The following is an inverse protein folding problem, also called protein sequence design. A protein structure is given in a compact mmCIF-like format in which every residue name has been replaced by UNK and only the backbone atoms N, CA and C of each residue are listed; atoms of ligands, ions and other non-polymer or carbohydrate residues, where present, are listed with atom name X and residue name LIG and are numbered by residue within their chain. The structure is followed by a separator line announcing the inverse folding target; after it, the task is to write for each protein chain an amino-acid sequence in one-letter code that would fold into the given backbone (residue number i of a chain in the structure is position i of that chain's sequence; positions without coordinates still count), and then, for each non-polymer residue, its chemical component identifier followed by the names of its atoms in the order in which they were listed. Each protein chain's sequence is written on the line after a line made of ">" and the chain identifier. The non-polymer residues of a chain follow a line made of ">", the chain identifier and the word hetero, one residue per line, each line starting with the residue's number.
data_IF_097498870964
#
_entry.id   IF_097498870964
#
_cell.length_a   1.000
_cell.length_b   1.000
_cell.length_c   1.000
_cell.angle_alpha   90.00
_cell.angle_beta   90.00
_cell.angle_gamma   90.00
#
_symmetry.space_group_name_H-M   'P 1'
#
loop_
_entity.id
_entity.type
_entity.pdbx_description
1 polymer ?
#
# COMPACT_ATOMS: atom_id res chain seq x y z
N UNK A 1 -1.77 -9.97 -15.69
CA UNK A 1 -0.73 -10.00 -14.72
C UNK A 1 0.20 -9.17 -14.63
N UNK A 2 0.81 -7.99 -13.71
CA UNK A 2 1.68 -7.35 -13.87
C UNK A 2 2.66 -8.39 -12.76
N UNK A 3 4.19 -8.29 -12.75
CA UNK A 3 5.17 -9.08 -12.15
C UNK A 3 6.54 -8.36 -11.69
N UNK A 4 6.28 -7.27 -12.13
CA UNK A 4 7.89 -6.65 -12.18
C UNK A 4 7.30 -5.00 -11.60
N UNK A 5 8.04 -3.99 -11.19
CA UNK A 5 8.34 -2.80 -11.41
C UNK A 5 8.06 -1.87 -12.83
N UNK A 6 9.01 -2.42 -13.62
CA UNK A 6 8.79 -2.07 -15.08
C UNK A 6 7.54 -1.93 -15.94
N UNK A 7 6.97 -3.77 -15.45
CA UNK A 7 5.73 -4.08 -16.38
C UNK A 7 4.65 -3.03 -15.54
N UNK A 8 5.29 -2.55 -14.30
CA UNK A 8 3.75 -1.53 -13.57
C UNK A 8 4.43 -0.38 -14.23
N UNK A 9 5.29 -0.07 -14.22
CA UNK A 9 5.54 1.42 -14.99
C UNK A 9 4.48 1.69 -16.52
N UNK A 10 5.25 0.39 -16.75
CA UNK A 10 4.12 0.08 -18.63
C UNK A 10 2.88 0.60 -18.69
N UNK A 11 2.33 -0.05 -17.45
CA UNK A 11 0.75 -0.45 -17.10
C UNK A 11 0.40 1.17 -16.78
N UNK A 12 1.25 1.59 -15.95
CA UNK A 12 0.87 3.00 -15.01
C UNK A 12 0.97 4.25 -16.67
N UNK A 13 1.95 4.04 -17.30
CA UNK A 13 1.76 4.84 -18.47
C UNK A 13 0.70 4.73 -19.22
N UNK A 14 0.26 4.01 -19.58
CA UNK A 14 -0.67 3.32 -20.90
C UNK A 14 -1.68 3.88 -19.83
N UNK A 15 -2.32 4.24 -18.53
CA UNK A 15 -3.81 5.14 -18.60
C UNK A 15 -3.56 6.47 -18.02
N UNK A 16 -4.45 7.31 -18.38
CA UNK A 16 -4.40 8.74 -18.43
C UNK A 16 -4.17 9.48 -16.86
N UNK A 17 -2.93 10.16 -17.06
CA UNK A 17 -2.66 10.44 -15.84
C UNK A 17 -3.09 10.97 -14.74
N UNK A 18 -3.12 10.75 -13.59
CA UNK A 18 -3.64 11.05 -12.38
C UNK A 18 -3.22 12.19 -11.67
N UNK A 19 -5.10 12.86 -11.03
CA UNK A 19 -4.31 13.83 -10.15
C UNK A 19 -4.24 13.75 -8.62
N UNK A 20 -3.53 14.34 -8.14
CA UNK A 20 -2.89 14.34 -7.21
C UNK A 20 -3.02 15.69 -5.75
N UNK A 21 -3.59 14.98 -4.06
CA UNK A 21 -3.50 15.80 -3.20
C UNK A 21 -1.75 15.69 -2.29
N UNK A 22 -1.40 16.58 -2.17
CA UNK A 22 -0.13 16.51 -1.20
C UNK A 22 -0.49 17.09 -0.12
N UNK A 23 -0.40 16.53 1.53
CA UNK A 23 -0.61 17.35 2.65
C UNK A 23 0.62 17.28 3.21
N UNK A 24 1.15 18.61 3.24
CA UNK A 24 2.20 19.62 3.93
C UNK A 24 3.47 19.13 2.37
N UNK A 25 2.93 20.06 1.59
CA UNK A 25 4.03 19.75 0.19
C UNK A 25 5.71 20.33 0.78
N UNK A 26 5.54 21.13 2.01
CA UNK A 26 6.90 21.83 1.99
C UNK A 26 8.49 21.31 2.52
N UNK A 27 8.17 19.75 1.76
CA UNK A 27 9.75 19.13 1.65
C UNK A 27 10.70 18.96 0.65
N UNK A 28 11.72 18.91 0.26
CA UNK A 28 12.20 19.07 -1.01
C UNK A 28 12.05 17.67 -1.24
N UNK A 29 11.73 16.40 -1.06
CA UNK A 29 12.01 14.84 -1.13
C UNK A 29 10.65 15.07 -1.84
N UNK A 30 9.63 15.65 -1.03
CA UNK A 30 8.17 15.77 -1.55
C UNK A 30 7.83 16.27 -2.77
N UNK A 31 8.80 17.70 -3.08
CA UNK A 31 8.21 18.23 -4.48
C UNK A 31 9.03 17.66 -5.18
N UNK A 32 10.56 17.41 -5.29
CA UNK A 32 10.97 16.45 -6.17
C UNK A 32 10.17 14.97 -6.92
N UNK A 33 9.55 14.30 -6.18
CA UNK A 33 8.80 13.31 -6.36
C UNK A 33 7.49 13.74 -6.84
N UNK A 34 6.62 14.39 -6.87
CA UNK A 34 6.00 15.10 -7.56
C UNK A 34 6.39 15.40 -9.00
N UNK A 35 7.31 16.27 -9.14
CA UNK A 35 7.79 16.64 -10.16
C UNK A 35 8.33 15.85 -11.25
N UNK A 36 9.07 14.42 -10.49
CA UNK A 36 9.70 13.57 -10.91
C UNK A 36 7.99 12.55 -11.95
N UNK A 37 6.42 12.71 -11.05
CA UNK A 37 6.03 11.89 -11.61
C UNK A 37 5.44 12.59 -12.60
N UNK A 38 5.37 14.01 -12.38
CA UNK A 38 4.92 14.73 -14.03
C UNK A 38 6.02 14.41 -15.10
N UNK A 39 6.69 14.58 -14.41
CA UNK A 39 8.04 14.70 -16.18
C UNK A 39 7.55 13.15 -16.38
N UNK A 40 7.60 12.05 -15.83
CA UNK A 40 7.67 11.05 -16.27
C UNK A 40 5.65 10.38 -16.96
N UNK A 41 5.07 11.40 -16.57
CA UNK A 41 3.61 11.21 -17.25
C UNK A 41 2.69 10.63 -16.13
N UNK A 42 3.38 10.62 -15.21
CA UNK A 42 1.98 9.62 -13.86
C UNK A 42 1.29 10.48 -13.64
N UNK A 43 1.21 11.98 -13.57
CA UNK A 43 0.54 12.73 -12.89
C UNK A 43 0.41 14.45 -13.92
N UNK A 44 -1.08 14.95 -14.13
CA UNK A 44 -0.77 16.03 -15.07
C UNK A 44 -1.13 17.59 -13.85
N UNK A 45 -1.74 17.47 -12.69
CA UNK A 45 -2.25 17.72 -11.48
C UNK A 45 -1.75 17.65 -10.33
N UNK A 46 -1.44 18.27 -9.27
CA UNK A 46 -1.29 18.68 -8.27
C UNK A 46 -1.93 19.23 -7.46
N UNK A 47 -2.58 19.31 -5.96
CA UNK A 47 -2.85 20.05 -5.56
C UNK A 47 -1.70 19.60 -4.14
N UNK A 48 -1.37 20.96 -3.94
CA UNK A 48 -0.21 21.27 -2.74
C UNK A 48 -0.27 22.07 -1.32
N UNK A 49 -1.16 21.17 -0.61
CA UNK A 49 -1.32 22.17 1.23
C UNK A 49 -0.20 22.10 1.79
N UNK A 50 -0.49 23.08 2.46
CA UNK A 50 1.09 23.37 3.33
C UNK A 50 0.93 25.23 3.40
N UNK A 51 2.51 25.17 3.74
CA UNK A 51 3.05 27.17 4.00
C UNK A 51 3.20 27.15 2.40
N UNK A 52 2.08 27.98 1.91
CA UNK A 52 2.40 28.26 -0.02
C UNK A 52 3.66 29.08 -0.28
N UNK A 53 4.08 29.99 1.10
CA UNK A 53 5.40 30.79 0.53
C UNK A 53 6.50 29.53 1.20
N UNK A 54 6.44 28.49 1.80
CA UNK A 54 7.72 27.90 1.72
C UNK A 54 7.50 27.13 0.43
N UNK A 55 6.65 26.33 -0.16
CA UNK A 55 6.41 25.40 -1.33
C UNK A 55 6.90 26.66 -2.40
N UNK A 56 6.43 27.64 -2.49
CA UNK A 56 6.93 28.63 -3.61
C UNK A 56 8.57 28.75 -3.90
N UNK A 57 8.91 29.30 -2.47
CA UNK A 57 10.34 29.37 -2.88
C UNK A 57 11.13 28.30 -2.84
N UNK A 58 10.95 26.49 -2.51
CA UNK A 58 11.21 26.01 -3.00
C UNK A 58 11.12 25.01 -3.70
N UNK A 59 9.86 25.48 -4.22
CA UNK A 59 9.51 24.87 -5.78
C UNK A 59 10.40 25.70 -6.78
N UNK A 60 10.72 26.72 -6.28
CA UNK A 60 12.08 27.96 -7.15
C UNK A 60 13.20 27.37 -6.96
N UNK A 61 13.47 27.18 -5.96
CA UNK A 61 14.91 26.63 -5.48
C UNK A 61 15.12 25.97 -6.12
N UNK A 62 14.39 24.76 -6.44
CA UNK A 62 14.44 23.59 -7.44
C UNK A 62 14.38 23.79 -8.86
N UNK A 63 13.77 24.73 -9.28
CA UNK A 63 13.52 24.77 -10.63
C UNK A 63 12.28 23.92 -11.04
N UNK A 64 11.60 23.73 -9.95
CA UNK A 64 10.31 22.81 -10.69
C UNK A 64 9.21 23.71 -11.43
N UNK A 65 9.00 23.04 -11.98
CA UNK A 65 7.64 23.75 -13.08
C UNK A 65 6.40 23.63 -12.43
N UNK A 66 6.01 24.53 -11.76
CA UNK A 66 4.39 24.35 -10.73
C UNK A 66 3.18 24.60 -11.89
N UNK A 67 3.75 24.31 -13.36
CA UNK A 67 1.93 24.92 -14.41
C UNK A 67 0.85 23.46 -13.87
N UNK A 68 0.30 23.72 -13.69
CA UNK A 68 -1.15 23.07 -13.25
C UNK A 68 -1.72 22.33 -11.71
N UNK A 69 -0.23 22.94 -11.04
CA UNK A 69 -0.13 22.64 -9.63
C UNK A 69 -0.83 23.80 -8.66
N UNK A 70 -2.32 23.59 -8.22
CA UNK A 70 -2.54 24.25 -6.84
C UNK A 70 -2.03 24.80 -5.76
N UNK A 71 -1.40 25.44 -5.40
CA UNK A 71 -1.14 25.50 -3.60
C UNK A 71 -1.88 26.33 -3.08
N UNK A 72 -2.37 25.68 -2.18
CA UNK A 72 -3.47 25.78 -1.10
C UNK A 72 -2.66 25.99 0.37
N UNK A 73 -3.14 27.29 1.00
CA UNK A 73 -2.39 28.14 2.44
C UNK A 73 -2.95 27.27 3.15
N UNK A 74 -2.36 26.40 4.00
CA UNK A 74 -2.83 25.68 5.65
C UNK A 74 -1.80 26.89 6.27
N UNK A 75 -2.87 26.79 7.84
CA UNK A 75 -2.47 27.17 8.72
C UNK A 75 -1.25 26.92 9.67
N UNK A 76 -1.42 25.21 9.75
CA UNK A 76 -1.02 24.48 10.72
C UNK A 76 -1.14 22.86 9.71
N UNK A 77 -0.35 21.82 10.18
CA UNK A 77 -0.25 20.47 9.82
C UNK A 77 -1.61 19.97 9.50
N UNK A 78 -2.53 20.19 10.47
CA UNK A 78 -4.33 19.93 10.52
C UNK A 78 -4.80 20.35 9.58
N UNK A 79 -4.91 21.56 9.29
CA UNK A 79 -5.16 22.19 8.27
C UNK A 79 -5.12 21.73 6.95
N UNK A 80 -3.50 21.43 7.11
CA UNK A 80 -3.04 21.15 5.41
C UNK A 80 -3.37 19.42 5.44
N UNK A 81 -3.46 18.41 6.04
CA UNK A 81 -4.36 17.29 6.24
C UNK A 81 -5.65 17.24 6.00
N UNK A 82 -6.64 18.31 6.55
CA UNK A 82 -8.19 18.29 6.31
C UNK A 82 -8.12 18.87 4.40
N UNK A 83 -7.02 19.87 4.39
CA UNK A 83 -7.41 20.23 3.02
C UNK A 83 -7.22 18.88 1.98
N UNK A 84 -5.81 18.48 1.65
CA UNK A 84 -5.76 17.09 1.14
C UNK A 84 -6.40 16.16 1.12
N UNK A 85 -7.25 15.89 1.91
CA UNK A 85 -8.40 14.76 2.29
C UNK A 85 -9.45 15.61 1.54
N UNK A 86 -10.02 16.38 1.86
CA UNK A 86 -11.41 16.98 1.36
C UNK A 86 -11.20 16.79 -0.21
N UNK A 87 -10.13 17.03 -1.32
CA UNK A 87 -9.92 17.56 -2.48
C UNK A 87 -9.89 16.24 -2.80
N UNK A 88 -9.38 15.45 -1.97
CA UNK A 88 -9.67 13.84 -2.56
C UNK A 88 -10.56 13.26 -2.78
N UNK A 89 -11.60 13.55 -1.56
CA UNK A 89 -12.87 13.24 -1.36
C UNK A 89 -13.80 13.45 -1.79
N UNK A 90 -13.46 15.24 -2.63
CA UNK A 90 -14.15 16.05 -3.62
C UNK A 90 -14.48 15.55 -4.44
N UNK A 91 -13.54 14.68 -5.20
CA UNK A 91 -13.44 14.20 -5.95
C UNK A 91 -12.40 15.13 -7.53
N UNK A 92 -11.95 16.23 -6.47
CA UNK A 92 -10.53 17.32 -7.21
C UNK A 92 -9.38 16.16 -7.58
N UNK A 93 -9.35 15.41 -6.67
CA UNK A 93 -7.73 14.84 -6.84
C UNK A 93 -8.18 13.15 -6.74
N UNK A 94 -7.36 12.42 -7.42
CA UNK A 94 -7.37 10.87 -7.59
C UNK A 94 -6.60 10.47 -6.34
N UNK A 95 -5.62 10.82 -5.59
CA UNK A 95 -4.70 10.09 -4.97
C UNK A 95 -4.18 11.22 -3.60
N UNK A 96 -4.02 10.53 -2.55
CA UNK A 96 -3.79 11.15 -1.24
C UNK A 96 -1.94 10.77 -0.62
N UNK A 97 -1.33 11.66 -1.25
CA UNK A 97 -0.10 11.98 -0.58
C UNK A 97 0.45 12.34 0.98
N UNK A 98 1.25 11.61 1.42
CA UNK A 98 1.36 12.28 2.84
C UNK A 98 2.64 12.82 2.56
N UNK A 99 3.04 14.03 2.87
CA UNK A 99 4.13 14.79 2.57
C UNK A 99 4.95 15.13 4.33
N UNK A 100 5.27 16.56 4.46
CA UNK A 100 6.16 17.02 5.49
C UNK A 100 5.68 16.67 7.02
N UNK A 101 4.25 16.51 7.28
CA UNK A 101 3.33 16.25 8.50
C UNK A 101 3.70 14.77 8.77
N UNK A 102 3.61 14.50 10.49
CA UNK A 102 3.80 13.80 11.15
C UNK A 102 2.52 12.85 10.61
N UNK A 103 2.54 11.36 10.57
CA UNK A 103 1.73 10.31 10.94
C UNK A 103 0.57 10.67 11.30
N UNK A 104 0.53 10.99 12.40
CA UNK A 104 -0.83 10.99 13.47
C UNK A 104 -1.79 12.17 13.04
N UNK A 105 -0.96 13.45 12.27
CA UNK A 105 -2.21 14.26 11.62
C UNK A 105 -2.93 13.99 10.21
N UNK A 106 -2.06 12.82 9.93
CA UNK A 106 -2.18 12.34 8.37
C UNK A 106 -3.28 11.40 8.33
N UNK A 107 -3.18 10.81 9.26
CA UNK A 107 -4.62 9.43 9.71
C UNK A 107 -5.51 9.79 10.35
N UNK A 108 -5.53 10.61 11.32
CA UNK A 108 -6.41 11.54 12.01
C UNK A 108 -7.43 12.58 11.10
N UNK A 109 -6.80 12.52 9.92
CA UNK A 109 -7.89 13.28 9.05
C UNK A 109 -8.10 12.07 7.65
N UNK A 110 -7.40 11.52 7.40
CA UNK A 110 -8.44 10.46 6.79
C UNK A 110 -9.40 9.51 7.86
N UNK A 111 -9.39 9.43 8.39
CA UNK A 111 -10.17 9.05 9.49
C UNK A 111 -11.24 9.34 10.00
N UNK A 112 -11.52 11.12 9.59
CA UNK A 112 -12.60 11.62 10.15
C UNK A 112 -13.87 11.57 9.12
N UNK A 113 -15.15 11.42 10.01
CA UNK A 113 -16.16 10.86 8.80
C UNK A 113 -16.61 11.84 8.51
N UNK A 114 -16.78 12.89 8.52
CA UNK A 114 -17.48 14.05 7.89
C UNK A 114 -16.78 14.32 6.90
N UNK A 115 -15.52 14.02 6.75
CA UNK A 115 -14.45 14.25 5.48
C UNK A 115 -14.23 13.65 4.22
N UNK A 116 -15.38 12.51 4.57
CA UNK A 116 -15.20 11.34 3.42
C UNK A 116 -14.77 10.50 2.92
N UNK A 117 -13.51 10.16 3.43
CA UNK A 117 -12.32 9.49 2.81
C UNK A 117 -12.11 8.07 3.26
N UNK A 118 -12.57 8.18 4.27
CA UNK A 118 -12.50 6.66 5.34
C UNK A 118 -14.20 5.85 4.60
N UNK A 119 -13.51 4.26 4.01
CA UNK A 119 -14.64 3.92 3.55
C UNK A 119 -14.55 2.13 4.36
N UNK A 120 -13.74 1.75 4.50
CA UNK A 120 -13.64 0.40 5.74
C UNK A 120 -13.72 1.01 6.91
N UNK A 121 -13.92 -0.46 7.94
CA UNK A 121 -13.75 -0.29 9.19
C UNK A 121 -12.31 -0.02 9.70
N UNK A 122 -11.40 -0.28 9.01
CA UNK A 122 -9.83 -0.27 9.47
C UNK A 122 -9.56 0.54 8.15
N UNK A 123 -8.32 1.10 8.65
CA UNK A 123 -7.41 1.47 7.65
C UNK A 123 -6.19 0.41 7.70
N UNK A 124 -5.68 -0.16 6.41
CA UNK A 124 -4.25 -1.23 6.62
C UNK A 124 -3.35 -0.80 5.30
N UNK A 125 -1.87 -0.27 6.01
CA UNK A 125 -0.56 -1.02 5.15
C UNK A 125 -0.64 -1.91 4.56
N UNK A 126 -0.22 -1.78 2.79
CA UNK A 126 -0.02 -2.93 2.36
C UNK A 126 1.73 -2.29 1.49
N UNK A 127 2.66 -3.26 1.42
CA UNK A 127 3.96 -2.73 0.99
C UNK A 127 4.05 -4.02 -0.44
N UNK A 128 4.36 -3.67 -1.43
CA UNK A 128 4.86 -4.79 -2.62
C UNK A 128 6.21 -4.80 -2.73
N UNK A 129 6.80 -5.64 -2.83
CA UNK A 129 8.29 -5.94 -3.06
C UNK A 129 8.31 -6.64 -4.10
N UNK A 130 9.50 -6.44 -5.20
CA UNK A 130 10.03 -7.17 -6.14
C UNK A 130 11.52 -7.96 -5.68
N UNK A 131 11.38 -8.79 -5.38
CA UNK A 131 12.83 -9.56 -4.93
C UNK A 131 13.18 -10.43 -6.06
N UNK A 132 14.95 -10.46 -6.28
CA UNK A 132 15.28 -10.77 -7.08
C UNK A 132 15.28 -12.53 -6.86
N UNK A 133 14.89 -13.15 -5.47
CA UNK A 133 14.58 -14.37 -5.14
C UNK A 133 13.46 -14.88 -5.77
N UNK A 134 12.40 -14.02 -5.73
CA UNK A 134 10.85 -14.26 -6.52
C UNK A 134 10.27 -13.86 -7.49
N UNK A 135 9.68 -14.67 -7.89
CA UNK A 135 9.53 -14.72 -9.67
C UNK A 135 8.58 -13.65 -10.04
N UNK A 136 7.79 -13.16 -8.91
CA UNK A 136 6.61 -12.36 -9.20
C UNK A 136 6.26 -10.90 -7.70
N UNK A 137 5.75 -10.11 -8.03
CA UNK A 137 5.75 -9.13 -6.87
C UNK A 137 5.18 -9.69 -5.78
N UNK A 138 5.96 -9.79 -4.55
CA UNK A 138 5.25 -10.27 -3.83
C UNK A 138 4.57 -9.32 -2.31
N UNK A 139 3.31 -9.15 -1.83
CA UNK A 139 3.07 -8.14 -0.98
C UNK A 139 3.11 -8.80 0.22
N UNK A 140 3.04 -7.68 1.33
CA UNK A 140 3.19 -7.53 2.99
C UNK A 140 1.78 -6.82 3.40
N UNK A 141 1.30 -7.20 4.07
CA UNK A 141 0.46 -6.87 4.88
C UNK A 141 0.11 -6.99 6.54
N UNK A 142 -0.40 -6.09 7.71
CA UNK A 142 -0.09 -4.96 7.39
C UNK A 142 1.32 -4.52 8.54
N UNK A 143 1.89 -3.33 7.76
CA UNK A 143 3.52 -3.40 8.42
C UNK A 143 3.98 -1.75 9.10
N UNK A 144 2.73 -1.04 9.08
CA UNK A 144 2.72 0.15 10.06
C UNK A 144 1.16 0.89 10.23
N UNK A 145 0.32 0.19 10.37
CA UNK A 145 -0.93 0.44 11.34
C UNK A 145 -1.36 0.21 12.41
N UNK A 146 -1.34 -1.53 11.87
CA UNK A 146 -2.44 -2.39 13.02
C UNK A 146 -1.43 -3.09 13.55
N UNK A 147 -1.04 -2.94 14.92
CA UNK A 147 -0.38 -3.29 15.86
C UNK A 147 -0.72 -4.93 16.14
N UNK A 148 -1.52 -5.11 16.23
CA UNK A 148 -2.09 -6.91 16.64
C UNK A 148 -3.54 -7.22 16.00
N UNK A 149 -3.64 -7.35 14.80
CA UNK A 149 -5.04 -7.39 14.27
C UNK A 149 -5.82 -8.45 14.88
N UNK A 150 -6.68 -8.57 15.00
CA UNK A 150 -7.73 -9.92 15.78
C UNK A 150 -8.39 -10.65 14.14
N UNK A 151 -9.18 -11.13 14.23
CA UNK A 151 -9.32 -11.71 13.07
C UNK A 151 -10.53 -10.75 12.38
N UNK A 152 -11.35 -9.80 12.66
CA UNK A 152 -12.41 -9.39 11.74
C UNK A 152 -11.43 -8.19 11.31
N UNK A 153 -10.67 -7.44 12.16
CA UNK A 153 -9.65 -7.02 11.44
C UNK A 153 -8.68 -7.40 10.30
N UNK A 154 -8.53 -8.47 10.24
CA UNK A 154 -7.70 -9.50 9.20
C UNK A 154 -8.42 -9.73 7.86
N UNK A 155 -10.09 -9.95 8.51
CA UNK A 155 -10.83 -10.02 6.94
C UNK A 155 -10.80 -8.63 6.28
N UNK A 156 -11.09 -7.20 7.30
CA UNK A 156 -11.13 -5.90 6.46
C UNK A 156 -9.73 -6.12 5.78
N UNK A 157 -8.37 -5.84 6.33
CA UNK A 157 -7.54 -5.71 5.69
C UNK A 157 -7.27 -6.85 4.63
N UNK A 158 -7.32 -8.15 4.53
CA UNK A 158 -7.53 -8.88 3.08
C UNK A 158 -8.43 -8.22 2.20
N UNK A 159 -9.52 -7.55 2.48
CA UNK A 159 -10.69 -7.02 1.72
C UNK A 159 -10.64 -5.65 1.14
N UNK A 160 -9.29 -4.80 1.83
CA UNK A 160 -8.79 -3.56 1.61
C UNK A 160 -7.89 -3.89 0.91
N UNK A 161 -7.39 -5.24 0.20
CA UNK A 161 -6.43 -4.75 -0.96
C UNK A 161 -6.88 -5.47 -2.12
N UNK A 162 -8.11 -5.47 -2.44
CA UNK A 162 -8.85 -5.91 -2.96
C UNK A 162 -8.36 -4.90 -4.93
N UNK A 163 -8.80 -3.85 -4.36
CA UNK A 163 -8.61 -2.86 -5.53
C UNK A 163 -6.84 -3.18 -6.05
N UNK A 164 -6.16 -3.30 -5.01
CA UNK A 164 -4.60 -3.36 -5.83
C UNK A 164 -4.80 -4.61 -6.38
N UNK A 165 -5.16 -5.88 -5.98
CA UNK A 165 -4.80 -7.00 -6.72
C UNK A 165 -5.43 -7.20 -7.88
N UNK A 166 -6.63 -6.24 -8.17
CA UNK A 166 -7.66 -6.27 -9.46
C UNK A 166 -6.47 -5.18 -10.52
N UNK A 167 -6.25 -3.91 -9.76
CA UNK A 167 -5.38 -3.35 -10.59
C UNK A 167 -4.10 -4.21 -11.03
N UNK A 168 -4.03 -5.03 -10.19
CA UNK A 168 -2.23 -6.16 -11.15
C UNK A 168 -2.68 -6.91 -11.79
N UNK A 169 -4.11 -7.48 -11.97
CA UNK A 169 -4.79 -8.55 -13.14
C UNK A 169 -4.66 -9.92 -12.23
N UNK A 170 -4.96 -9.62 -10.95
CA UNK A 170 -4.63 -10.63 -9.91
C UNK A 170 -5.99 -11.06 -9.17
N UNK A 171 -7.09 -11.67 -9.93
CA UNK A 171 -8.23 -12.17 -9.36
C UNK A 171 -8.75 -13.49 -9.97
N UNK A 172 -8.43 -14.69 -9.40
CA UNK A 172 -8.74 -14.39 -7.54
C UNK A 172 -7.02 -14.33 -7.05
N UNK A 173 -6.28 -13.21 -5.85
CA UNK A 173 -5.48 -13.30 -5.47
C UNK A 173 -5.05 -14.48 -4.10
N UNK A 174 -3.74 -14.97 -4.39
CA UNK A 174 -3.57 -15.92 -3.49
C UNK A 174 -3.08 -15.21 -2.06
N UNK A 175 -3.71 -15.47 -0.79
CA UNK A 175 -3.33 -15.27 0.29
C UNK A 175 -2.77 -15.97 1.49
N UNK A 176 -1.42 -16.21 1.15
CA UNK A 176 -0.91 -17.05 2.53
C UNK A 176 -1.02 -16.26 4.21
N UNK A 177 -1.44 -16.93 4.90
CA UNK A 177 -1.68 -16.56 6.18
C UNK A 177 -0.42 -16.86 6.97
N UNK A 178 0.77 -16.34 7.60
CA UNK A 178 1.68 -16.59 7.77
C UNK A 178 1.78 -17.16 9.27
N UNK A 179 1.98 -17.81 9.65
CA UNK A 179 2.26 -18.22 11.07
C UNK A 179 3.90 -18.87 11.45
N UNK A 180 4.18 -19.37 12.84
CA UNK A 180 4.79 -19.56 12.94
C UNK A 180 5.42 -21.31 13.03
N UNK A 181 4.17 -21.72 12.76
CA UNK A 181 4.11 -23.42 12.41
C UNK A 181 2.76 -23.72 11.59
N UNK A 182 2.57 -25.08 10.83
CA UNK A 182 1.87 -24.89 9.69
C UNK A 182 0.66 -25.96 10.37
N UNK A 183 0.31 -25.65 11.97
CA UNK A 183 -0.88 -26.76 12.04
C UNK A 183 -1.77 -25.82 13.32
N UNK A 184 -2.57 -25.75 13.04
CA UNK A 184 -3.48 -25.03 14.09
C UNK A 184 -2.99 -24.96 15.59
N UNK A 185 -2.92 -24.34 16.65
CA UNK A 185 -2.69 -24.25 17.96
C UNK A 185 -3.29 -23.32 18.61
N UNK A 186 -4.39 -23.92 19.33
CA UNK A 186 -5.08 -22.77 19.97
C UNK A 186 -4.08 -21.77 21.29
N UNK A 187 -2.97 -22.08 21.27
CA UNK A 187 -2.26 -21.24 22.46
C UNK A 187 -1.39 -20.17 21.31
N UNK A 188 -1.32 -20.29 19.93
CA UNK A 188 -1.03 -19.50 19.02
C UNK A 188 -1.99 -18.87 17.57
N UNK A 189 -2.57 -17.82 18.87
CA UNK A 189 -3.82 -17.12 17.92
C UNK A 189 -4.10 -16.98 16.74
N UNK A 190 -3.20 -16.41 16.38
CA UNK A 190 -2.44 -16.42 14.25
C UNK A 190 -2.86 -17.67 13.88
N UNK A 191 -2.02 -19.24 14.53
CA UNK A 191 -2.97 -20.16 13.18
C UNK A 191 -4.68 -20.67 13.44
N UNK A 192 -5.18 -19.87 14.30
CA UNK A 192 -6.75 -20.43 14.67
C UNK A 192 -7.35 -19.28 13.79
N UNK A 193 -6.32 -17.78 14.05
CA UNK A 193 -7.10 -17.04 12.80
C UNK A 193 -6.89 -17.50 11.52
N UNK A 194 -5.89 -17.94 10.88
CA UNK A 194 -5.43 -18.05 9.59
C UNK A 194 -6.38 -19.64 9.29
N UNK A 195 -6.49 -20.40 10.25
CA UNK A 195 -7.75 -21.67 9.89
C UNK A 195 -8.91 -20.83 9.42
N UNK A 196 -8.97 -20.19 10.36
CA UNK A 196 -11.03 -19.51 10.34
C UNK A 196 -11.01 -18.29 9.25
N UNK A 197 -10.12 -18.13 8.72
CA UNK A 197 -10.11 -17.06 7.36
C UNK A 197 -10.06 -18.17 5.97
N UNK A 198 -9.21 -19.58 6.06
CA UNK A 198 -9.25 -20.33 5.13
C UNK A 198 -10.93 -20.71 4.82
N UNK A 199 -11.21 -21.23 6.22
CA UNK A 199 -12.64 -21.88 6.35
C UNK A 199 -13.63 -20.96 5.80
N UNK A 200 -13.49 -19.73 5.74
CA UNK A 200 -14.33 -18.47 5.36
C UNK A 200 -14.06 -18.42 4.36
N UNK A 201 -13.03 -18.68 3.60
CA UNK A 201 -12.70 -18.36 1.90
C UNK A 201 -13.55 -20.09 1.68
N UNK A 202 -13.20 -20.89 1.92
CA UNK A 202 -13.82 -22.17 1.20
C UNK A 202 -15.43 -21.97 1.18
N UNK A 203 -16.02 -21.80 1.94
CA UNK A 203 -17.37 -21.19 2.39
C UNK A 203 -18.09 -19.84 1.31
N UNK A 204 -16.93 -19.41 0.57
CA UNK A 204 -17.74 -18.26 -0.20
C UNK A 204 -17.57 -16.41 -0.03
N UNK A 205 -17.13 -16.72 1.48
CA UNK A 205 -16.92 -14.97 1.51
C UNK A 205 -16.12 -14.04 1.20
N UNK A 206 -15.08 -14.55 0.99
CA UNK A 206 -13.75 -13.62 0.18
C UNK A 206 -13.64 -14.89 -1.20
N UNK A 207 -14.79 -14.05 -2.26
CA UNK A 207 -14.86 -14.45 -4.02
C UNK A 207 -13.43 -14.05 -5.11
N UNK A 208 -13.03 -12.98 -4.57
CA UNK A 208 -11.82 -12.62 -5.03
C UNK A 208 -10.45 -13.15 -4.60
N UNK A 209 -10.40 -13.99 -3.94
CA UNK A 209 -9.11 -14.70 -3.29
C UNK A 209 -9.10 -15.83 -3.06
N UNK A 210 -7.69 -16.52 -3.03
CA UNK A 210 -7.33 -18.11 -2.21
C UNK A 210 -6.85 -17.67 -0.95
N UNK A 211 -7.67 -18.10 0.06
CA UNK A 211 -6.66 -18.27 1.59
C UNK A 211 -6.51 -19.49 2.01
N UNK A 212 -5.42 -19.56 2.23
CA UNK A 212 -4.63 -20.63 2.53
C UNK A 212 -3.45 -20.39 3.84
N UNK A 213 -3.65 -21.23 4.74
CA UNK A 213 -2.60 -21.04 5.69
C UNK A 213 -3.35 -21.99 7.37
N UNK A 214 -2.71 -22.24 8.56
CA UNK A 214 -1.48 -21.51 8.76
C UNK A 214 0.02 -21.92 7.65
N UNK A 215 0.63 -20.99 8.04
CA UNK A 215 2.51 -21.00 6.95
C UNK A 215 3.20 -20.55 7.48
N UNK A 216 4.39 -21.03 7.50
CA UNK A 216 5.74 -21.03 8.05
C UNK A 216 5.78 -19.80 6.45
N UNK A 217 6.42 -19.20 6.67
CA UNK A 217 6.73 -17.65 5.47
C UNK A 217 7.56 -18.87 4.25
N UNK A 218 8.10 -19.94 4.69
CA UNK A 218 9.05 -20.66 3.83
C UNK A 218 8.18 -21.40 2.74
N UNK A 219 7.11 -21.96 3.74
CA UNK A 219 6.02 -22.62 2.58
C UNK A 219 5.24 -21.69 1.74
N UNK A 220 4.94 -20.69 2.49
CA UNK A 220 4.46 -19.30 1.36
C UNK A 220 5.42 -18.94 -0.14
N UNK A 221 6.30 -19.40 0.03
CA UNK A 221 7.65 -18.52 -1.18
C UNK A 221 8.35 -19.77 -1.79
N UNK A 222 8.12 -20.93 -0.83
CA UNK A 222 8.59 -21.64 -1.88
C UNK A 222 7.78 -23.11 -1.74
N UNK A 223 7.92 -23.31 -2.86
CA UNK A 223 6.98 -25.11 -3.29
C UNK A 223 8.02 -25.94 -2.60
N UNK A 224 9.34 -26.29 -3.09
CA UNK A 224 10.11 -27.11 -2.04
C UNK A 224 9.24 -27.44 -0.87
N UNK A 225 10.21 -25.89 -0.05
CA UNK A 225 9.92 -26.17 1.10
C UNK A 225 8.21 -26.80 1.92
N UNK A 226 7.45 -26.35 1.17
CA UNK A 226 6.19 -26.52 1.41
C UNK A 226 5.90 -28.07 1.08
N UNK A 227 6.33 -28.72 0.35
CA UNK A 227 6.59 -29.97 -0.19
C UNK A 227 7.14 -30.78 1.10
N UNK A 228 8.71 -30.55 1.26
CA UNK A 228 8.88 -31.49 2.21
C UNK A 228 8.12 -31.63 3.95
N UNK A 229 7.39 -30.04 3.94
CA UNK A 229 6.00 -29.90 4.84
C UNK A 229 5.15 -30.79 4.83
N UNK A 230 4.64 -31.42 3.89
CA UNK A 230 3.77 -32.27 3.34
C UNK A 230 2.37 -31.59 3.17
N UNK A 231 3.21 -30.07 2.71
CA UNK A 231 2.16 -29.45 1.82
C UNK A 231 2.27 -29.42 0.15
N UNK A 232 1.20 -30.49 -0.17
CA UNK A 232 1.49 -30.84 -1.39
C UNK A 232 -0.21 -30.06 -1.96
N UNK A 233 -0.58 -29.79 -1.28
CA UNK A 233 -2.45 -29.84 -2.21
C UNK A 233 -2.84 -28.03 -2.59
N UNK A 234 -2.08 -27.28 -2.32
CA UNK A 234 -2.00 -25.97 -1.95
C UNK A 234 -1.68 -25.63 -3.02
N UNK A 235 -2.65 -24.70 -3.48
CA UNK A 235 -2.40 -23.68 -4.73
C UNK A 235 -1.68 -22.26 -4.52
N UNK A 236 -1.86 -21.81 -3.19
CA UNK A 236 -0.78 -20.91 -2.73
C UNK A 236 0.45 -20.63 -2.25
N UNK A 237 1.06 -22.02 -1.10
CA UNK A 237 2.42 -22.50 -0.96
C UNK A 237 3.00 -22.43 -2.27
N UNK A 238 4.32 -21.62 -2.14
CA UNK A 238 5.14 -21.35 -3.02
C UNK A 238 4.94 -20.37 -4.22
N UNK A 239 4.02 -19.29 -4.01
CA UNK A 239 3.07 -19.02 -5.32
C UNK A 239 2.11 -17.75 -4.69
N UNK A 240 2.49 -17.61 -3.17
CA UNK A 240 1.34 -16.39 -2.67
C UNK A 240 1.57 -14.62 -3.34
N UNK A 241 0.43 -14.41 -4.08
CA UNK A 241 0.68 -12.58 -3.90
C UNK A 241 0.47 -11.86 -2.54
N UNK A 242 -0.03 -12.49 -1.36
CA UNK A 242 0.12 -11.79 -0.02
C UNK A 242 0.16 -12.63 0.92
N UNK A 243 1.34 -11.85 1.56
CA UNK A 243 1.42 -12.87 3.08
C UNK A 243 0.59 -11.76 4.09
N UNK A 244 -0.59 -12.16 4.94
CA UNK A 244 -1.05 -11.91 5.73
C UNK A 244 -0.33 -12.07 7.02
N UNK A 245 -0.11 -11.38 7.43
CA UNK A 245 1.50 -11.18 8.90
C UNK A 245 0.58 -11.44 10.20
N UNK A 246 1.36 -12.04 11.03
CA UNK A 246 0.22 -12.19 12.51
C UNK A 246 0.16 -11.22 13.32
N UNK A 247 1.11 -9.98 13.11
CA UNK A 247 1.06 -8.91 13.56
C UNK A 247 1.93 -7.82 12.73
N UNK A 248 2.12 -6.64 13.41
CA UNK A 248 3.19 -5.41 12.36
C UNK A 248 4.23 -6.01 12.95
N UNK A 249 4.93 -6.20 13.94
CA UNK A 249 6.34 -6.65 13.91
C UNK A 249 6.79 -7.39 13.28
N UNK A 250 6.47 -8.43 12.88
CA UNK A 250 6.45 -9.81 11.94
C UNK A 250 6.73 -8.74 10.46
N UNK A 251 5.26 -8.27 10.55
CA UNK A 251 5.57 -7.44 9.03
C UNK A 251 6.48 -6.44 8.58
N UNK A 252 6.77 -5.88 9.44
CA UNK A 252 8.05 -4.81 9.50
C UNK A 252 9.11 -5.03 9.32
N UNK A 253 9.37 -6.42 10.42
CA UNK A 253 10.63 -6.74 10.38
C UNK A 253 11.30 -7.35 8.93
N UNK A 254 10.56 -8.33 8.58
CA UNK A 254 10.65 -8.76 7.15
C UNK A 254 10.57 -8.07 6.27
N UNK A 255 10.06 -6.76 6.18
CA UNK A 255 9.43 -6.03 4.80
C UNK A 255 11.09 -5.15 4.82
N UNK A 256 11.63 -4.95 6.22
CA UNK A 256 13.24 -3.95 6.31
C UNK A 256 13.92 -5.14 5.81
N UNK A 257 13.66 -7.24 6.58
CA UNK A 257 15.03 -7.36 5.66
C UNK A 257 15.28 -7.37 4.56
N UNK A 258 13.62 -7.59 3.48
CA UNK A 258 13.75 -7.20 2.21
C UNK A 258 14.58 -6.50 1.64
N UNK A 259 14.40 -4.97 2.35
CA UNK A 259 14.88 -3.94 1.68
C UNK A 259 16.50 -3.91 1.34
N UNK A 260 16.99 -4.60 3.14
CA UNK A 260 18.41 -3.71 3.36
C UNK A 260 19.18 -5.07 2.80
N UNK A 261 18.39 -6.60 3.15
CA UNK A 261 19.07 -7.84 3.14
C UNK A 261 18.82 -8.47 1.67
N UNK A 262 17.77 -8.29 1.38
CA UNK A 262 17.33 -8.90 0.39
C UNK A 262 17.40 -7.65 -0.77
N UNK A 263 17.69 -7.40 -1.04
CA UNK A 263 18.25 -5.60 -2.04
C UNK A 263 16.44 -5.70 -2.59
N UNK A 264 15.72 -5.72 -2.07
CA UNK A 264 14.05 -5.87 -2.49
C UNK A 264 14.32 -3.77 -3.03
N UNK A 265 13.49 -3.77 -4.41
CA UNK A 265 12.44 -2.34 -4.48
C UNK A 265 11.25 -2.59 -3.97
N UNK A 266 10.43 -1.74 -3.37
CA UNK A 266 8.74 -1.35 -3.04
C UNK A 266 8.82 -0.68 -3.21
N UNK A 267 6.93 -0.58 -3.07
CA UNK A 267 6.08 0.23 -2.97
C UNK A 267 5.29 0.00 -2.31
N UNK A 268 4.62 1.60 -1.69
CA UNK A 268 4.02 0.99 -0.30
C UNK A 268 2.46 2.42 -0.09
N UNK A 269 1.60 1.56 0.03
CA UNK A 269 -0.16 2.27 -0.05
C UNK A 269 -0.38 1.70 1.50
N UNK A 270 -1.74 3.05 1.72
CA UNK A 270 -2.61 2.94 2.90
C UNK A 270 -4.25 2.47 1.91
N UNK A 271 -4.35 1.32 2.37
CA UNK A 271 -6.31 0.98 2.01
C UNK A 271 -7.34 0.94 2.82
N UNK A 272 -8.29 0.77 2.24
CA UNK A 272 -9.33 1.15 3.37
C UNK A 272 -9.74 2.34 3.14
N UNK A 273 -9.36 3.36 2.28
CA UNK A 273 -9.95 4.58 2.47
C UNK A 273 -10.56 4.78 0.64
N UNK A 274 -11.35 5.18 0.47
CA UNK A 274 -12.38 5.42 -1.09
C UNK A 274 -11.74 6.16 -1.90
N UNK A 275 -10.28 6.41 -2.02
CA UNK A 275 -9.20 6.31 -3.02
C UNK A 275 -7.49 5.92 -2.18
N UNK A 276 -6.67 5.75 -3.22
CA UNK A 276 -5.63 5.17 -3.03
C UNK A 276 -4.58 6.29 -1.74
N UNK A 277 -4.23 5.82 -1.11
CA UNK A 277 -3.57 6.82 -0.32
C UNK A 277 -1.95 6.51 0.17
N UNK A 278 -1.02 7.17 -0.43
CA UNK A 278 0.36 7.03 -0.70
C UNK A 278 1.13 7.23 1.02
N UNK A 279 1.89 6.28 1.44
CA UNK A 279 2.35 6.80 2.89
C UNK A 279 3.80 5.80 2.92
N UNK A 280 4.65 6.79 2.25
CA UNK A 280 6.09 6.55 2.49
C UNK A 280 7.06 6.83 3.55
N UNK A 281 8.11 5.95 3.25
CA UNK A 281 8.71 5.98 4.79
C UNK A 281 9.68 7.23 4.90
N UNK A 282 10.38 7.86 5.59
CA UNK A 282 10.87 8.76 5.74
C UNK A 282 12.57 8.07 5.07
N UNK A 283 12.87 7.08 4.98
CA UNK A 283 13.79 6.10 4.75
C UNK A 283 13.77 5.59 2.90
N UNK A 284 12.41 5.84 2.43
CA UNK A 284 12.50 5.48 1.38
C UNK A 284 12.80 6.76 0.03
N UNK A 285 13.70 6.05 -0.99
CA UNK A 285 14.60 6.48 -2.23
C UNK A 285 13.37 7.21 -3.21
N UNK A 286 13.68 8.19 -3.78
CA UNK A 286 12.82 8.79 -4.75
C UNK A 286 11.91 7.47 -5.72
N UNK A 287 13.01 6.44 -6.29
CA UNK A 287 12.44 5.35 -6.93
C UNK A 287 11.10 4.62 -5.80
N UNK A 288 11.38 4.58 -5.00
CA UNK A 288 10.24 3.33 -3.85
C UNK A 288 9.48 4.62 -3.56
N UNK A 289 9.21 6.12 -3.72
CA UNK A 289 8.32 6.36 -3.74
C UNK A 289 7.47 7.15 -5.02
N UNK A 290 8.35 6.56 -6.22
CA UNK A 290 7.59 6.59 -7.51
C UNK A 290 6.98 5.40 -7.70
N UNK A 291 7.62 3.82 -7.12
CA UNK A 291 6.72 2.73 -7.35
C UNK A 291 5.18 3.01 -6.76
N UNK A 292 5.40 3.68 -5.16
CA UNK A 292 3.76 3.73 -4.56
C UNK A 292 3.10 4.55 -5.46
N UNK A 293 3.24 5.97 -6.08
CA UNK A 293 2.60 6.78 -6.80
C UNK A 293 1.72 5.65 -8.35
N UNK A 294 2.87 4.87 -8.47
CA UNK A 294 2.28 3.99 -9.81
C UNK A 294 1.43 2.79 -9.31
N UNK A 295 1.74 2.49 -8.25
CA UNK A 295 0.65 1.32 -7.74
C UNK A 295 -0.53 2.25 -7.05
N UNK A 296 -0.85 3.39 -6.87
CA UNK A 296 -2.05 4.29 -6.43
C UNK A 296 -2.78 4.69 -7.69
N UNK A 297 -1.75 5.15 -8.88
CA UNK A 297 -2.64 5.38 -10.40
C UNK A 297 -3.27 4.27 -11.10
N UNK A 298 -2.69 3.24 -10.68
CA UNK A 298 -3.54 1.58 -11.16
C UNK A 298 -4.95 1.35 -10.53
N UNK A 299 -4.69 1.93 -9.40
CA UNK A 299 -5.59 1.44 -8.53
C UNK A 299 -7.03 2.73 -8.59
N UNK A 300 -6.50 4.21 -8.89
CA UNK A 300 -7.60 5.08 -9.09
C UNK A 300 -7.73 5.21 -10.47
N UNK A 301 -7.45 4.32 -11.54
CA UNK A 301 -8.17 4.39 -12.67
C UNK A 301 -9.06 3.29 -13.01
N UNK A 302 -9.08 2.27 -12.31
CA UNK A 302 -9.91 0.82 -12.33
C UNK A 302 -11.73 1.57 -11.35
N UNK A 303 -11.72 2.54 -11.23
CA UNK A 303 -12.61 3.23 -10.61
C UNK A 303 -13.73 3.62 -11.81
#
# INVERSE_FOLDING_TARGET
>A
MIRTFQELKQAALSTAPASVAVASAEKKEVLQSIDLARKEGLIDRAILTGDADKIAQLADQLQIDCSGFEIQNATDYSEAAELAVRAVSSGDADILIKGGLDSSFYFKAILNRDWGLRQSKVLSNITVFEQPSYHKLLTITDNAILLNPDLEQKRSIIENTRPLFRALGLTPAKVGVVCAIEKENPAMPATVDAAALQAENQSGAFPDFVIEGPFGYDACISAESANKKGITDSVVSGDADLLLMPNMEAANILGKAYKFHGGADSGGLVLGAAAPVVLNSRSDSAIRRLNSMMLAKLIAAEK
#
